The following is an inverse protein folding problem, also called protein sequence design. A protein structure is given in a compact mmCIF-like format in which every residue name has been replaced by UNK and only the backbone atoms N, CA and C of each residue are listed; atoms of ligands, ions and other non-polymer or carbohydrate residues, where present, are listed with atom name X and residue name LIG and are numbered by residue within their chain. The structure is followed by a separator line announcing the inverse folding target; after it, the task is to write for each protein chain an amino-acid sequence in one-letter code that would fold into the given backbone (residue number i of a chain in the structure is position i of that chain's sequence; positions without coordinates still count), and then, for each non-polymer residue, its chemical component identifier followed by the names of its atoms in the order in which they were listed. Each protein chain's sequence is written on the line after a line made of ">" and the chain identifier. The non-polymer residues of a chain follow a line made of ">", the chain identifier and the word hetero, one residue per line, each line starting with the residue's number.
data_IF_032884908854
#
_entry.id   IF_032884908854
#
_cell.length_a   1.000
_cell.length_b   1.000
_cell.length_c   1.000
_cell.angle_alpha   90.00
_cell.angle_beta   90.00
_cell.angle_gamma   90.00
#
_symmetry.space_group_name_H-M   'P 1'
#
loop_
_entity.id
_entity.type
_entity.pdbx_description
1 polymer ?
#
# COMPACT_ATOMS: atom_id res chain seq x y z
N UNK A 1 12.17 5.74 -10.36
CA UNK A 1 11.18 4.87 -9.73
C UNK A 1 9.85 4.93 -10.56
N UNK A 2 9.76 3.74 -11.09
CA UNK A 2 7.92 3.49 -11.99
C UNK A 2 6.86 2.47 -10.80
N UNK A 3 5.77 3.21 -11.06
CA UNK A 3 4.90 2.62 -10.08
C UNK A 3 3.34 2.47 -11.14
N UNK A 4 2.26 2.11 -10.56
CA UNK A 4 1.25 2.17 -11.51
C UNK A 4 0.15 2.54 -10.74
N UNK A 5 -0.64 3.94 -10.58
CA UNK A 5 -1.29 4.27 -9.97
C UNK A 5 -3.27 4.26 -11.02
N UNK A 6 -4.28 3.69 -9.92
CA UNK A 6 -5.01 4.20 -10.85
C UNK A 6 -5.55 5.52 -10.89
N UNK A 7 -6.01 5.79 -12.38
CA UNK A 7 -6.39 7.02 -12.82
C UNK A 7 -7.36 6.91 -12.13
N UNK A 8 -8.56 6.65 -11.88
CA UNK A 8 -10.13 6.71 -11.42
C UNK A 8 -9.54 7.17 -9.87
N UNK A 9 -8.46 7.35 -9.26
CA UNK A 9 -8.37 7.70 -7.84
C UNK A 9 -7.37 8.11 -7.22
N UNK A 10 -6.86 8.94 -8.31
CA UNK A 10 -5.09 9.23 -8.05
C UNK A 10 -5.11 10.17 -6.75
N UNK A 11 -6.43 10.88 -6.59
CA UNK A 11 -6.24 12.25 -5.65
C UNK A 11 -6.84 11.88 -4.24
N UNK A 12 -7.33 10.12 -4.70
CA UNK A 12 -7.56 9.75 -3.46
C UNK A 12 -5.94 9.20 -2.25
N UNK A 13 -5.14 9.17 -2.96
CA UNK A 13 -3.81 8.64 -2.48
C UNK A 13 -2.93 9.96 -1.91
N UNK A 14 -3.01 9.29 -0.30
CA UNK A 14 -2.02 10.57 -0.15
C UNK A 14 -0.31 9.67 0.54
N UNK A 15 0.69 10.22 0.08
CA UNK A 15 1.90 9.90 0.35
C UNK A 15 2.99 10.32 0.95
N UNK A 16 2.90 9.86 2.59
CA UNK A 16 4.19 10.36 3.40
C UNK A 16 5.29 10.87 2.66
N UNK A 17 6.12 11.55 3.45
CA UNK A 17 7.47 11.96 3.55
C UNK A 17 8.35 10.36 3.30
N UNK A 18 9.37 10.61 2.78
CA UNK A 18 10.40 9.28 2.81
C UNK A 18 10.06 8.02 2.19
N UNK A 19 8.94 8.43 1.87
CA UNK A 19 8.21 6.67 1.24
C UNK A 19 9.22 6.01 0.12
N UNK A 20 9.78 4.91 0.53
CA UNK A 20 10.58 4.29 -0.73
C UNK A 20 9.35 3.65 -1.84
N UNK A 21 9.23 3.64 -3.05
CA UNK A 21 8.33 3.07 -3.60
C UNK A 21 8.95 2.51 -4.96
N UNK A 22 9.57 1.02 -5.21
CA UNK A 22 10.17 0.59 -5.56
C UNK A 22 9.73 0.28 -7.18
N UNK A 23 10.73 -0.28 -8.08
CA UNK A 23 9.91 -0.70 -9.52
C UNK A 23 8.93 -1.51 -9.99
N UNK A 24 7.53 -1.26 -10.52
CA UNK A 24 6.35 -1.74 -10.94
C UNK A 24 5.47 -2.01 -9.56
N UNK A 25 5.36 -1.34 -8.22
CA UNK A 25 4.26 -1.34 -7.40
C UNK A 25 2.97 -0.71 -8.28
N UNK A 26 2.13 -1.18 -7.74
CA UNK A 26 0.63 -1.11 -8.53
C UNK A 26 0.11 -0.59 -7.36
N UNK A 27 -0.81 0.79 -7.23
CA UNK A 27 -1.88 0.85 -6.09
C UNK A 27 -3.60 0.80 -6.88
N UNK A 28 -4.08 0.73 -6.54
CA UNK A 28 -5.53 0.78 -6.94
C UNK A 28 -6.60 0.99 -5.67
N UNK A 29 -6.89 1.84 -6.23
CA UNK A 29 -8.27 2.32 -4.46
C UNK A 29 -9.40 2.51 -5.03
N UNK A 30 -10.03 1.71 -5.77
CA UNK A 30 -11.91 1.99 -5.70
C UNK A 30 -12.07 0.60 -5.65
N UNK A 31 -13.67 0.39 -5.51
CA UNK A 31 -13.78 -0.60 -5.07
C UNK A 31 -15.29 -0.76 -5.91
N UNK A 32 -15.65 -2.13 -5.86
CA UNK A 32 -16.86 -2.47 -6.83
C UNK A 32 -18.07 -1.84 -6.89
N UNK A 33 -18.29 -1.11 -6.00
CA UNK A 33 -19.41 -0.48 -5.59
C UNK A 33 -19.29 0.83 -5.98
N UNK A 34 -18.24 1.14 -7.03
CA UNK A 34 -17.80 2.63 -7.26
C UNK A 34 -17.70 3.98 -6.59
N UNK A 35 -17.06 2.82 -5.55
CA UNK A 35 -17.05 3.82 -4.11
C UNK A 35 -15.14 4.68 -4.38
N UNK A 36 -14.83 5.68 -4.26
CA UNK A 36 -13.47 6.15 -4.27
C UNK A 36 -12.80 5.57 -2.90
N UNK A 37 -11.93 4.57 -2.33
CA UNK A 37 -11.40 4.45 -1.36
C UNK A 37 -10.20 5.02 -1.05
N UNK A 38 -9.63 5.56 0.32
CA UNK A 38 -8.64 6.46 0.30
C UNK A 38 -7.39 5.48 0.46
N UNK A 39 -6.45 6.01 0.49
CA UNK A 39 -4.95 5.46 0.19
C UNK A 39 -4.19 5.97 0.85
N UNK A 40 -3.91 5.56 2.00
CA UNK A 40 -2.82 6.48 2.94
C UNK A 40 -1.84 5.94 3.63
N UNK A 41 -0.48 6.64 2.74
CA UNK A 41 1.01 5.68 2.53
C UNK A 41 1.62 6.95 3.39
N UNK A 42 1.58 6.35 5.12
CA UNK A 42 2.62 7.55 6.20
C UNK A 42 3.99 6.79 5.95
N UNK A 43 4.83 8.22 6.82
CA UNK A 43 6.09 8.32 6.53
C UNK A 43 6.66 7.57 6.84
N UNK A 44 8.19 6.99 5.76
CA UNK A 44 8.97 5.95 6.58
C UNK A 44 8.95 5.13 5.57
N UNK A 45 7.10 4.06 4.88
CA UNK A 45 7.09 3.36 4.41
C UNK A 45 7.71 2.75 3.18
N UNK A 46 8.10 1.28 2.83
CA UNK A 46 8.67 0.95 1.92
C UNK A 46 7.84 -0.30 1.26
N UNK A 47 8.00 0.15 0.03
CA UNK A 47 7.42 -0.97 -0.76
C UNK A 47 8.79 -1.76 -1.93
N UNK A 48 8.55 -3.22 -1.79
CA UNK A 48 9.16 -4.01 -2.51
C UNK A 48 8.46 -4.10 -3.61
N UNK A 49 9.39 -4.21 -5.02
CA UNK A 49 9.03 -4.61 -6.67
C UNK A 49 8.27 -5.19 -6.49
N UNK A 50 7.54 -4.76 -7.43
CA UNK A 50 6.24 -5.39 -7.80
C UNK A 50 5.02 -5.81 -7.08
N UNK A 51 4.92 -5.12 -5.81
CA UNK A 51 4.08 -5.37 -4.82
C UNK A 51 2.56 -4.46 -5.46
N UNK A 52 1.14 -5.01 -4.45
CA UNK A 52 0.42 -4.40 -5.62
C UNK A 52 -0.29 -4.19 -3.79
N UNK A 53 -1.23 -2.82 -4.10
CA UNK A 53 -1.89 -2.76 -2.67
C UNK A 53 -3.55 -2.06 -3.05
N UNK A 54 -4.17 -2.49 -2.87
CA UNK A 54 -5.17 -2.89 -2.94
C UNK A 54 -6.25 -2.34 -1.50
N UNK A 55 -7.39 -0.92 -2.30
CA UNK A 55 -8.19 -0.70 -1.14
C UNK A 55 -9.29 -0.84 -1.80
N UNK A 56 -9.93 -2.24 -1.19
CA UNK A 56 -11.25 -2.65 -1.80
C UNK A 56 -12.54 -1.96 -0.88
N UNK A 57 -12.25 -1.71 0.24
CA UNK A 57 -13.30 -1.29 1.50
C UNK A 57 -13.56 -0.08 1.12
N UNK A 58 -15.05 0.12 1.95
CA UNK A 58 -15.10 1.31 2.10
C UNK A 58 -14.36 2.22 3.34
N UNK A 59 -13.84 1.48 4.05
CA UNK A 59 -12.62 2.00 4.88
C UNK A 59 -11.45 2.27 4.10
N UNK A 60 -10.81 2.09 2.91
CA UNK A 60 -9.66 2.47 2.80
C UNK A 60 -8.59 1.54 3.23
N UNK A 61 -7.77 2.26 2.77
CA UNK A 61 -6.21 1.21 3.09
C UNK A 61 -5.12 2.26 3.99
N UNK A 62 -4.32 1.58 5.09
CA UNK A 62 -3.77 2.63 5.74
C UNK A 62 -2.33 1.79 5.73
N UNK A 63 -1.32 2.51 5.33
CA UNK A 63 0.14 1.62 5.61
C UNK A 63 0.34 2.62 6.56
N UNK A 64 0.96 1.94 7.66
CA UNK A 64 1.70 2.71 8.86
C UNK A 64 2.96 2.92 8.56
N UNK A 65 3.21 3.80 9.25
CA UNK A 65 4.88 4.48 9.59
C UNK A 65 5.50 3.59 9.55
N UNK A 66 6.86 3.54 8.56
CA UNK A 66 8.10 3.16 8.76
C UNK A 66 7.53 1.35 8.86
N UNK A 67 6.72 1.08 7.83
CA UNK A 67 6.17 -0.01 7.73
C UNK A 67 6.91 -0.71 6.59
N UNK A 68 7.10 -2.02 6.08
CA UNK A 68 7.80 -2.66 4.76
C UNK A 68 6.73 -3.92 4.34
N UNK A 69 6.37 -3.50 2.94
CA UNK A 69 6.03 -4.74 1.91
C UNK A 69 6.89 -5.19 1.37
N UNK A 70 6.71 -6.87 1.33
CA UNK A 70 7.77 -7.17 0.98
C UNK A 70 7.31 -7.57 -0.63
N UNK A 71 8.42 -7.75 -1.76
CA UNK A 71 8.01 -7.79 -2.87
C UNK A 71 7.38 -8.43 -3.55
N UNK A 72 6.79 -8.33 -4.25
CA UNK A 72 5.27 -9.54 -5.22
C UNK A 72 4.10 -9.82 -4.11
N UNK A 73 4.10 -8.79 -3.16
CA UNK A 73 2.77 -9.17 -2.01
C UNK A 73 1.93 -8.34 -2.16
N UNK A 74 0.68 -8.75 -2.18
CA UNK A 74 -0.51 -8.11 -2.09
C UNK A 74 -0.98 -7.74 -0.85
N UNK A 75 -1.13 -6.19 -0.94
CA UNK A 75 -1.55 -5.98 0.61
C UNK A 75 -3.33 -5.36 0.02
N UNK A 76 -4.29 -5.92 0.71
CA UNK A 76 -5.50 -5.87 1.15
C UNK A 76 -5.88 -5.14 2.11
N UNK A 77 -5.45 -4.55 3.29
CA UNK A 77 -5.67 -4.92 4.31
C UNK A 77 -4.78 -4.00 4.49
N UNK A 78 -5.05 -3.00 6.19
CA UNK A 78 -4.41 -1.95 6.66
C UNK A 78 -3.00 -2.36 6.81
N UNK A 79 -1.56 -1.85 7.04
CA UNK A 79 -0.87 -2.22 7.78
C UNK A 79 -0.52 -1.42 9.00
N UNK A 80 0.13 -1.82 10.33
CA UNK A 80 0.20 -1.22 11.18
C UNK A 80 1.78 -0.67 11.22
N UNK A 81 2.10 0.03 12.07
CA UNK A 81 3.34 0.90 11.68
C UNK A 81 4.41 -0.10 12.64
N UNK A 82 5.31 0.09 11.73
CA UNK A 82 6.75 -0.75 12.39
C UNK A 82 6.21 -1.86 12.15
N UNK A 83 5.62 -2.50 10.93
CA UNK A 83 5.62 -3.66 10.60
C UNK A 83 6.13 -4.53 9.22
N UNK A 84 6.57 -5.46 9.27
CA UNK A 84 6.89 -6.16 7.63
C UNK A 84 5.74 -7.41 7.33
N UNK A 85 5.48 -6.94 6.35
CA UNK A 85 4.03 -7.84 5.50
C UNK A 85 4.90 -8.40 4.20
N UNK A 86 4.33 -9.64 4.18
CA UNK A 86 4.65 -10.31 2.97
C UNK A 86 3.34 -11.31 2.69
N UNK A 87 3.90 -11.82 1.29
CA UNK A 87 2.77 -12.82 0.39
C UNK A 87 1.26 -12.14 -0.32
N UNK A 88 0.79 -13.34 -0.56
CA UNK A 88 -0.47 -12.94 -1.22
C UNK A 88 -1.50 -13.83 -0.42
N UNK A 89 -2.32 -13.18 0.25
CA UNK A 89 -2.37 -11.49 0.57
C UNK A 89 -1.01 -11.61 1.79
N UNK A 90 -0.69 -10.75 1.86
CA UNK A 90 0.27 -10.53 2.37
C UNK A 90 -0.24 -10.29 4.26
N UNK A 91 0.95 -10.84 5.50
CA UNK A 91 0.33 -10.88 6.32
C UNK A 91 1.88 -10.54 6.95
N UNK A 92 1.21 -10.31 8.05
CA UNK A 92 2.87 -9.59 9.14
C UNK A 92 3.21 -10.87 9.31
N UNK A 93 4.92 -10.95 9.59
CA UNK A 93 5.76 -11.76 9.51
C UNK A 93 6.54 -11.27 10.82
N UNK A 94 6.93 -9.74 11.13
CA UNK A 94 7.62 -8.98 11.96
C UNK A 94 7.40 -7.94 12.13
N UNK A 95 8.46 -7.43 12.53
CA UNK A 95 8.48 -5.77 12.96
C UNK A 95 9.45 -4.92 12.26
N UNK A 96 9.25 -3.92 11.58
CA UNK A 96 10.74 -3.07 11.17
C UNK A 96 11.47 -2.25 12.25
N UNK A 97 10.81 -2.51 13.69
CA UNK A 97 11.97 -1.81 14.93
C UNK A 97 11.53 -2.88 16.00
#
# INVERSE_FOLDING_TARGET
>A
MRCYLDDMCYDMIEIGNNVTISYGVFFACHGRKQGHNKLLIKDGAYFGMNSSLIARSDEGLIIGENSVVGACSLVNKSVADDSVVVGIPAKEISKSK
#
